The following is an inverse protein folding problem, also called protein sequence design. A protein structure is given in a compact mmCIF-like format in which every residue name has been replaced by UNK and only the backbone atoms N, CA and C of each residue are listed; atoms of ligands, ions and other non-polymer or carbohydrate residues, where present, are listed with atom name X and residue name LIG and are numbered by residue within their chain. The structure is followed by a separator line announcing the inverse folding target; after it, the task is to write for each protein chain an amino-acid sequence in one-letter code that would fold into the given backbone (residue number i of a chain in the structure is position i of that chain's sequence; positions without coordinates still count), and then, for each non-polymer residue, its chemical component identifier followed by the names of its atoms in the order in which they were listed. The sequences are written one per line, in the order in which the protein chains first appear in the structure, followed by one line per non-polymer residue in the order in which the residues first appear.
data_IF_600610871557
#
_entry.id   IF_600610871557
#
_cell.length_a   1.000
_cell.length_b   1.000
_cell.length_c   1.000
_cell.angle_alpha   90.00
_cell.angle_beta   90.00
_cell.angle_gamma   90.00
#
_symmetry.space_group_name_H-M   'P 1'
#
loop_
_entity.id
_entity.type
_entity.pdbx_description
1 polymer ?
#
# COMPACT_ATOMS: atom_id res chain seq x y z
N UNK A 1 -15.44 13.29 -1.22
CA UNK A 1 -13.89 13.64 -0.85
C UNK A 1 -13.55 14.36 -2.42
N UNK A 2 -12.73 16.19 -1.97
CA UNK A 2 -12.10 16.13 -3.46
C UNK A 2 -11.02 15.81 -3.83
N UNK A 3 -10.85 15.60 -5.43
CA UNK A 3 -10.02 15.44 -6.10
C UNK A 3 -9.32 16.13 -6.63
N UNK A 4 -7.88 15.89 -6.88
CA UNK A 4 -6.84 16.98 -7.13
C UNK A 4 -6.11 16.70 -8.40
N UNK A 5 -6.47 17.21 -9.82
CA UNK A 5 -5.63 17.53 -11.02
C UNK A 5 -3.71 17.12 -10.77
N UNK A 6 -3.52 16.35 -11.54
CA UNK A 6 -1.74 15.99 -11.31
C UNK A 6 -1.30 15.85 -12.54
N UNK A 7 -0.54 16.57 -13.04
CA UNK A 7 0.05 16.24 -14.01
C UNK A 7 1.60 15.56 -13.76
N UNK A 8 1.67 14.23 -14.70
CA UNK A 8 2.76 13.35 -14.70
C UNK A 8 3.59 12.79 -15.73
N UNK A 9 4.76 13.32 -16.14
CA UNK A 9 5.47 12.28 -17.44
C UNK A 9 5.53 10.75 -17.10
N UNK A 10 5.01 10.27 -18.02
CA UNK A 10 5.32 8.68 -18.53
C UNK A 10 5.96 8.52 -19.65
N UNK A 11 6.67 7.36 -19.80
CA UNK A 11 7.14 6.25 -21.26
C UNK A 11 5.97 6.27 -22.17
N UNK A 12 6.01 6.80 -23.16
CA UNK A 12 5.18 6.68 -24.43
C UNK A 12 4.57 4.62 -24.37
N UNK A 13 5.38 4.05 -24.03
CA UNK A 13 5.38 2.54 -23.84
C UNK A 13 4.66 2.17 -22.80
N UNK A 14 5.00 2.74 -22.20
CA UNK A 14 3.15 2.76 -20.88
C UNK A 14 2.17 3.36 -21.14
N UNK A 15 1.81 4.26 -21.76
CA UNK A 15 0.65 4.65 -21.99
C UNK A 15 0.02 3.93 -22.96
N UNK A 16 0.57 3.10 -23.99
CA UNK A 16 0.23 2.36 -25.09
C UNK A 16 -0.25 1.24 -24.15
N UNK A 17 0.31 0.88 -23.24
CA UNK A 17 0.08 -0.63 -22.20
C UNK A 17 -1.26 0.28 -21.95
N UNK A 18 -1.79 1.03 -21.12
CA UNK A 18 -2.71 1.28 -20.09
C UNK A 18 -4.05 1.87 -21.51
N UNK A 19 -3.84 2.14 -23.04
CA UNK A 19 -4.63 2.18 -23.38
C UNK A 19 -4.96 0.54 -23.98
N UNK A 20 -3.98 -0.02 -24.06
CA UNK A 20 -4.60 -1.75 -24.51
C UNK A 20 -5.52 -2.00 -23.61
N UNK A 21 -5.35 -1.83 -22.19
CA UNK A 21 -5.97 -2.57 -20.66
C UNK A 21 -7.17 -1.82 -21.23
N UNK A 22 -7.63 -0.59 -21.43
CA UNK A 22 -8.89 0.17 -22.11
C UNK A 22 -9.72 -0.38 -22.95
N UNK A 23 -8.65 -0.78 -23.63
CA UNK A 23 -9.92 -1.38 -24.73
C UNK A 23 -10.33 -2.70 -24.78
N UNK A 24 -9.35 -3.46 -23.73
CA UNK A 24 -9.85 -4.31 -23.09
C UNK A 24 -10.86 -4.52 -22.32
N UNK A 25 -11.35 -3.71 -21.66
CA UNK A 25 -12.32 -3.18 -21.06
C UNK A 25 -11.82 -3.68 -19.57
N UNK A 26 -10.73 -3.62 -19.41
CA UNK A 26 -10.15 -3.83 -18.31
C UNK A 26 -10.07 -2.42 -16.80
N UNK A 27 -10.62 -1.18 -17.80
CA UNK A 27 -10.17 0.16 -16.55
C UNK A 27 -11.06 0.73 -17.78
N UNK A 28 -12.02 1.55 -17.18
CA UNK A 28 -13.15 2.70 -17.91
C UNK A 28 -12.26 3.92 -18.09
N UNK A 29 -11.14 4.06 -17.83
CA UNK A 29 -10.16 5.13 -18.39
C UNK A 29 -8.67 5.30 -17.61
N UNK A 30 -7.72 6.07 -18.27
CA UNK A 30 -6.16 5.98 -17.58
C UNK A 30 -6.29 6.23 -16.52
N UNK A 31 -7.41 7.27 -16.01
CA UNK A 31 -7.09 8.08 -14.67
C UNK A 31 -7.48 6.92 -13.86
N UNK A 32 -8.62 6.09 -14.16
CA UNK A 32 -9.16 4.75 -13.18
C UNK A 32 -8.09 3.31 -12.74
N UNK A 33 -7.20 3.05 -13.82
CA UNK A 33 -5.99 2.57 -14.00
C UNK A 33 -5.07 3.07 -13.45
N UNK A 34 -4.85 4.22 -13.42
CA UNK A 34 -3.40 5.06 -12.53
C UNK A 34 -4.03 5.02 -11.12
N UNK A 35 -5.02 5.40 -10.67
CA UNK A 35 -5.43 5.24 -9.72
C UNK A 35 -5.35 4.10 -8.52
N UNK A 36 -6.15 3.16 -9.24
CA UNK A 36 -6.01 1.73 -8.69
C UNK A 36 -4.34 0.98 -8.71
N UNK A 37 -3.68 1.91 -9.28
CA UNK A 37 -2.32 1.20 -9.33
C UNK A 37 -1.53 1.81 -8.08
N UNK A 38 -1.88 3.14 -8.53
CA UNK A 38 -0.89 3.67 -7.15
C UNK A 38 -2.03 3.45 -5.70
N UNK A 39 -2.70 2.86 -5.61
CA UNK A 39 -3.73 2.54 -4.65
C UNK A 39 -3.41 1.03 -4.10
N UNK A 40 -2.92 0.29 -4.95
CA UNK A 40 -2.22 -0.67 -4.55
C UNK A 40 -1.38 -0.95 -4.18
N UNK A 41 -0.17 0.20 -4.47
CA UNK A 41 1.15 0.49 -3.91
C UNK A 41 1.01 0.99 -2.82
N UNK A 42 0.39 1.56 -2.24
CA UNK A 42 0.15 1.91 -1.11
C UNK A 42 -0.61 0.79 -0.16
N UNK A 43 -1.00 0.06 -0.09
CA UNK A 43 -1.34 -0.77 0.24
C UNK A 43 -0.47 -1.93 0.70
N UNK A 44 0.36 -2.33 -0.32
CA UNK A 44 1.83 -2.76 -0.11
C UNK A 44 2.70 -1.87 0.57
N UNK A 45 2.98 -0.57 0.78
CA UNK A 45 3.65 0.27 1.70
C UNK A 45 3.01 -0.04 3.00
N UNK A 46 1.72 -0.09 3.29
CA UNK A 46 1.24 -0.12 4.61
C UNK A 46 1.39 -1.56 5.61
N UNK A 47 1.19 -2.44 4.37
CA UNK A 47 1.39 -4.08 5.17
C UNK A 47 3.03 -4.07 5.46
N UNK A 48 4.28 -3.06 4.51
CA UNK A 48 5.60 -3.27 5.00
C UNK A 48 5.98 -2.48 5.95
N UNK A 49 4.94 -1.80 6.48
CA UNK A 49 5.21 -0.73 7.63
C UNK A 49 4.65 -1.88 8.89
N UNK A 50 3.77 -2.19 8.65
CA UNK A 50 3.25 -3.19 9.43
C UNK A 50 3.83 -4.40 10.12
N UNK A 51 4.50 -4.94 9.00
CA UNK A 51 5.56 -6.04 9.37
C UNK A 51 6.78 -5.42 10.38
N UNK A 52 7.16 -4.25 9.68
CA UNK A 52 8.30 -3.29 10.16
C UNK A 52 8.38 -3.30 12.21
N UNK A 53 6.72 -3.07 12.28
CA UNK A 53 6.51 -2.43 13.77
C UNK A 53 6.29 -4.00 14.20
N UNK A 54 5.62 -5.21 13.56
CA UNK A 54 5.76 -6.75 14.14
C UNK A 54 7.05 -6.88 14.81
N UNK A 55 8.12 -7.26 14.00
CA UNK A 55 9.35 -7.37 14.07
C UNK A 55 10.43 -6.30 15.05
N UNK A 56 10.30 -5.18 15.17
CA UNK A 56 10.23 -3.93 16.26
C UNK A 56 10.04 -4.35 17.81
N UNK A 57 8.83 -4.29 17.34
CA UNK A 57 8.03 -5.24 19.05
C UNK A 57 8.52 -6.72 19.59
N UNK A 58 8.68 -7.33 18.36
CA UNK A 58 9.34 -8.95 18.79
C UNK A 58 10.62 -8.78 19.56
N UNK A 59 11.68 -8.03 18.58
CA UNK A 59 12.91 -7.70 19.46
C UNK A 59 12.78 -6.61 21.00
N UNK A 60 12.23 -6.05 20.94
CA UNK A 60 11.77 -5.34 22.14
C UNK A 60 11.27 -6.44 23.43
N UNK A 61 10.27 -6.95 22.61
CA UNK A 61 10.11 -7.82 23.64
C UNK A 61 11.06 -9.13 24.12
N UNK A 62 11.72 -9.66 23.35
CA UNK A 62 12.72 -10.75 23.55
C UNK A 62 14.08 -9.65 24.56
N UNK A 63 14.43 -8.51 24.36
CA UNK A 63 15.00 -7.63 24.82
C UNK A 63 14.61 -7.40 26.21
N UNK A 64 13.61 -6.99 26.37
CA UNK A 64 12.53 -6.75 27.62
C UNK A 64 11.41 -7.33 27.87
N UNK A 65 11.60 -8.53 28.22
CA UNK A 65 10.38 -9.60 28.96
C UNK A 65 9.47 -9.06 30.27
N UNK A 66 10.41 -8.43 31.30
CA UNK A 66 9.59 -8.00 32.31
C UNK A 66 8.94 -6.61 31.69
N UNK A 67 8.88 -5.87 30.75
CA UNK A 67 7.58 -4.83 29.91
C UNK A 67 6.42 -5.71 29.25
N UNK A 68 6.15 -6.70 29.48
CA UNK A 68 4.93 -7.54 28.88
C UNK A 68 4.30 -7.94 30.03
N UNK A 69 3.02 -7.45 29.77
CA UNK A 69 1.88 -7.23 30.62
C UNK A 69 1.05 -9.14 30.64
N UNK A 70 1.22 -9.74 31.57
CA UNK A 70 0.12 -11.60 31.71
C UNK A 70 -0.92 -11.21 31.15
N UNK A 71 -1.17 -12.33 30.79
CA UNK A 71 -2.68 -12.37 30.38
C UNK A 71 -3.69 -12.43 31.11
N UNK A 72 -3.14 -13.18 32.69
CA UNK A 72 -3.81 -13.38 33.22
C UNK A 72 -4.39 -11.97 34.42
N UNK A 73 -3.51 -10.44 34.20
CA UNK A 73 -4.02 -9.60 34.94
C UNK A 73 -5.12 -8.81 34.02
N UNK A 74 -5.26 -8.86 32.81
CA UNK A 74 -6.57 -8.24 31.77
C UNK A 74 -7.23 -9.32 31.58
N UNK A 75 -7.66 -10.09 32.66
CA UNK A 75 -8.88 -10.99 32.90
C UNK A 75 -10.07 -10.88 33.52
#
# INVERSE_FOLDING_TARGET
MATTQVQVRIPKELVKEIDSWISEGRFASRSEAIKTIVALYDERERTRKFYKILVKRSDEARKRPQSLIPLEEIS
#
